data_IF_355538422376
#
_entry.id   IF_355538422376
#
_cell.length_a   1.000
_cell.length_b   1.000
_cell.length_c   1.000
_cell.angle_alpha   90.00
_cell.angle_beta   90.00
_cell.angle_gamma   90.00
#
_symmetry.space_group_name_H-M   'P 1'
#
loop_
_entity.id
_entity.type
_entity.pdbx_description
1 polymer ?
#
# COMPACT_ATOMS: atom_id res chain seq x y z
N UNK A 1 -19.57 -12.62 -6.16
CA UNK A 1 -18.52 -13.18 -6.11
C UNK A 1 -17.59 -12.67 -4.76
N UNK A 2 -16.48 -13.61 -4.50
CA UNK A 2 -15.40 -13.73 -3.68
C UNK A 2 -15.02 -12.54 -3.82
N UNK A 3 -14.30 -11.68 -3.09
CA UNK A 3 -13.63 -10.78 -3.43
C UNK A 3 -12.47 -10.84 -2.97
N UNK A 4 -11.95 -11.60 -3.48
CA UNK A 4 -9.84 -11.91 -3.50
C UNK A 4 -9.33 -10.39 -3.33
N UNK A 5 -8.82 -10.29 -2.35
CA UNK A 5 -7.57 -8.60 -2.25
C UNK A 5 -6.38 -9.17 -2.66
N UNK A 6 -5.88 -7.97 -3.03
CA UNK A 6 -4.40 -8.31 -3.54
C UNK A 6 -3.64 -6.96 -2.63
N UNK A 7 -2.69 -6.82 -2.03
CA UNK A 7 -1.79 -5.93 -1.30
C UNK A 7 -0.68 -5.89 -1.74
N UNK A 8 -0.35 -4.45 -2.54
CA UNK A 8 0.25 -4.25 -3.34
C UNK A 8 1.28 -3.24 -2.80
N UNK A 9 2.80 -3.35 -2.40
CA UNK A 9 4.08 -2.22 -1.50
C UNK A 9 4.59 -2.22 -3.18
N UNK A 10 4.54 -0.67 -2.98
CA UNK A 10 5.99 0.06 -3.91
C UNK A 10 7.09 -0.07 -3.44
N UNK A 11 8.15 -1.38 -3.57
CA UNK A 11 9.32 -1.57 -3.33
C UNK A 11 10.82 -0.55 -4.27
N UNK A 12 10.48 0.06 -5.16
CA UNK A 12 11.13 0.79 -5.79
C UNK A 12 10.70 2.39 -6.04
N UNK A 13 11.70 3.50 -6.85
CA UNK A 13 10.94 4.06 -6.87
C UNK A 13 10.87 4.32 -8.53
N UNK A 14 9.74 5.42 -8.79
CA UNK A 14 9.05 5.68 -9.97
C UNK A 14 9.68 6.57 -10.88
N UNK A 15 10.92 7.11 -10.34
CA UNK A 15 11.88 8.57 -10.70
C UNK A 15 12.59 7.96 -12.26
N UNK A 16 13.01 6.83 -12.47
CA UNK A 16 13.74 6.23 -13.42
C UNK A 16 13.00 5.64 -14.52
N UNK A 17 11.61 5.22 -14.49
CA UNK A 17 10.91 4.59 -14.89
C UNK A 17 10.04 5.19 -16.36
N UNK A 18 9.16 4.53 -17.24
CA UNK A 18 8.84 5.08 -17.89
C UNK A 18 7.19 6.01 -18.27
N UNK A 19 7.41 7.27 -18.54
CA UNK A 19 5.99 7.92 -18.47
C UNK A 19 4.73 7.10 -18.27
N UNK A 20 3.97 5.77 -19.19
CA UNK A 20 3.03 4.99 -19.19
C UNK A 20 3.31 4.33 -17.90
N UNK A 21 4.22 3.80 -17.30
CA UNK A 21 4.41 2.73 -15.93
C UNK A 21 4.44 4.18 -14.87
N UNK A 22 4.67 5.07 -14.90
CA UNK A 22 4.38 6.36 -13.54
C UNK A 22 2.89 6.57 -13.73
N UNK A 23 2.48 6.59 -14.89
CA UNK A 23 0.77 7.05 -14.72
C UNK A 23 -0.08 5.68 -14.37
N UNK A 24 0.58 4.28 -14.53
CA UNK A 24 0.25 2.96 -14.25
C UNK A 24 0.33 3.03 -12.60
N UNK A 25 1.26 3.53 -12.04
CA UNK A 25 1.79 3.70 -10.84
C UNK A 25 0.33 4.65 -9.64
N UNK A 26 0.17 5.58 -10.66
CA UNK A 26 -0.43 7.12 -10.04
C UNK A 26 -1.93 6.20 -10.21
N UNK A 27 -2.07 5.89 -11.35
CA UNK A 27 -3.38 4.89 -11.18
C UNK A 27 -3.47 4.17 -10.18
N UNK A 28 -2.90 3.44 -9.91
CA UNK A 28 -2.73 1.98 -8.33
C UNK A 28 -2.69 3.22 -7.02
N UNK A 29 -2.69 4.29 -7.64
CA UNK A 29 -2.39 5.21 -5.88
C UNK A 29 -1.21 4.86 -5.32
N UNK A 30 -0.32 4.58 -5.81
CA UNK A 30 1.29 4.50 -5.29
C UNK A 30 2.44 5.55 -5.59
N UNK A 31 2.20 6.58 -4.62
CA UNK A 31 2.76 8.18 -5.35
C UNK A 31 4.32 8.28 -4.63
N UNK A 32 4.26 7.36 -3.57
CA UNK A 32 5.63 7.50 -3.12
C UNK A 32 5.72 5.79 -2.45
N UNK A 33 7.47 5.85 -2.35
CA UNK A 33 8.17 4.30 -1.66
C UNK A 33 7.45 4.19 -0.76
N UNK A 34 7.47 2.61 -0.36
CA UNK A 34 6.85 1.95 0.80
C UNK A 34 5.36 2.41 1.16
N UNK A 35 4.74 2.80 0.13
CA UNK A 35 3.26 2.81 -0.03
C UNK A 35 2.82 1.82 -0.70
N UNK A 36 1.60 1.08 0.76
CA UNK A 36 1.04 -0.04 0.43
C UNK A 36 -0.75 0.07 0.15
N UNK A 37 -0.99 -0.40 -0.50
CA UNK A 37 -2.52 -0.17 -0.93
C UNK A 37 -3.33 -1.83 -0.94
N UNK A 38 -4.17 -1.80 -0.43
CA UNK A 38 -5.34 -3.13 -0.67
C UNK A 38 -6.22 -2.93 -2.12
N UNK A 39 -6.01 -3.55 -3.10
CA UNK A 39 -6.52 -3.72 -4.11
C UNK A 39 -7.96 -4.92 -4.51
N UNK A 40 -9.33 -4.83 -4.79
CA UNK A 40 -9.42 -6.61 -5.45
C UNK A 40 -8.85 -6.54 -6.68
N UNK A 41 -8.97 -7.57 -6.77
CA UNK A 41 -8.46 -8.95 -7.52
C UNK A 41 -9.34 -8.64 -8.86
N UNK A 42 -8.96 -7.69 -9.72
CA UNK A 42 -9.55 -7.82 -10.78
C UNK A 42 -8.39 -7.89 -12.25
N UNK A 43 -9.15 -8.14 -13.23
CA UNK A 43 -8.35 -8.46 -14.90
C UNK A 43 -7.75 -7.37 -14.70
N UNK A 44 -8.38 -6.50 -14.96
CA UNK A 44 -7.42 -4.97 -15.18
C UNK A 44 -6.67 -4.62 -13.94
N UNK A 45 -6.88 -4.73 -13.02
CA UNK A 45 -5.35 -4.16 -12.14
C UNK A 45 -4.68 -5.44 -12.52
N UNK A 46 -4.70 -6.94 -12.61
CA UNK A 46 -3.68 -7.60 -12.60
C UNK A 46 -2.76 -7.43 -13.72
N UNK A 47 -3.74 -6.89 -14.91
CA UNK A 47 -2.63 -6.21 -16.62
C UNK A 47 -2.05 -5.17 -15.97
N UNK A 48 -2.78 -4.10 -14.72
CA UNK A 48 -1.54 -2.87 -14.56
C UNK A 48 -0.49 -3.50 -13.36
N UNK A 49 -0.54 -3.92 -12.70
CA UNK A 49 0.36 -5.06 -11.95
C UNK A 49 1.83 -5.30 -12.87
N UNK A 50 1.36 -6.19 -13.95
CA UNK A 50 2.12 -6.90 -14.69
C UNK A 50 3.15 -6.02 -15.70
N UNK A 51 2.52 -4.61 -15.65
CA UNK A 51 3.63 -3.77 -17.09
C UNK A 51 4.64 -3.04 -15.69
N UNK A 52 4.16 -3.57 -14.26
CA UNK A 52 4.78 -2.64 -13.14
C UNK A 52 5.52 -3.79 -12.40
N UNK A 53 5.65 -4.81 -12.46
CA UNK A 53 5.94 -6.02 -11.35
C UNK A 53 7.15 -5.55 -11.02
N UNK A 54 8.27 -5.18 -11.88
CA UNK A 54 9.46 -4.93 -11.10
C UNK A 54 9.55 -3.85 -10.03
N UNK A 55 8.61 -2.92 -9.68
CA UNK A 55 8.20 -1.97 -8.99
C UNK A 55 7.95 -2.07 -7.75
N UNK A 56 6.65 -3.37 -8.18
CA UNK A 56 6.07 -3.50 -6.64
C UNK A 56 6.26 -4.85 -6.43
N UNK A 57 5.84 -5.03 -5.19
CA UNK A 57 5.83 -6.12 -4.51
C UNK A 57 4.32 -6.57 -3.75
N UNK A 58 3.78 -7.63 -4.21
CA UNK A 58 2.54 -8.65 -4.57
C UNK A 58 2.29 -9.01 -3.51
N UNK A 59 1.57 -9.37 -2.34
CA UNK A 59 1.05 -10.20 -1.43
C UNK A 59 -0.52 -10.46 -1.78
N UNK A 60 -1.13 -12.11 -1.81
CA UNK A 60 -2.02 -12.59 -1.48
C UNK A 60 -2.69 -11.82 -0.49
N UNK A 61 -3.85 -11.11 -0.01
CA UNK A 61 -4.69 -10.86 1.07
C UNK A 61 -5.44 -11.65 1.61
N UNK A 62 -5.49 -12.73 2.31
CA UNK A 62 -6.12 -13.47 2.41
C UNK A 62 -6.93 -12.79 3.53
N UNK A 63 -8.43 -12.64 3.60
CA UNK A 63 -9.40 -11.86 3.81
C UNK A 63 -9.78 -11.89 5.14
N UNK A 64 -9.08 -10.72 6.55
CA UNK A 64 -9.42 -10.35 7.53
C UNK A 64 -10.48 -9.50 7.48
N UNK A 65 -11.72 -10.20 7.17
CA UNK A 65 -13.45 -9.53 7.40
C UNK A 65 -13.37 -9.35 8.55
N UNK A 66 -12.73 -7.87 9.43
CA UNK A 66 -14.14 -7.10 9.96
C UNK A 66 -13.52 -5.29 9.36
N UNK A 67 -14.85 -5.32 9.16
CA UNK A 67 -15.10 -3.81 8.58
C UNK A 67 -14.47 -2.77 9.02
N UNK A 68 -13.30 -1.64 8.51
CA UNK A 68 -13.63 -1.01 8.59
C UNK A 68 -12.74 0.14 9.76
N UNK A 69 -11.35 -0.27 9.70
CA UNK A 69 -10.68 -0.04 11.08
C UNK A 69 -9.68 0.38 10.53
N UNK A 70 -9.43 1.66 9.97
CA UNK A 70 -8.57 2.59 9.50
C UNK A 70 -7.81 1.93 8.04
N UNK A 71 -8.40 2.15 6.77
CA UNK A 71 -7.92 2.88 5.75
C UNK A 71 -6.07 2.82 6.19
N UNK A 72 -5.29 2.37 5.74
CA UNK A 72 -4.01 2.27 5.88
C UNK A 72 -3.44 3.53 6.05
N UNK A 73 -3.28 4.94 6.42
CA UNK A 73 -3.22 6.11 6.70
C UNK A 73 -3.39 6.63 7.80
N UNK A 74 -2.76 5.82 8.92
CA UNK A 74 -2.43 7.02 10.02
C UNK A 74 -1.92 5.99 11.02
N UNK A 75 -0.62 5.27 11.27
CA UNK A 75 -0.22 4.91 12.23
C UNK A 75 1.43 5.87 12.43
N UNK A 76 1.08 7.38 12.91
CA UNK A 76 2.05 7.32 13.74
C UNK A 76 1.69 7.89 14.99
N UNK A 77 1.65 6.95 15.74
CA UNK A 77 1.02 6.58 16.91
C UNK A 77 2.37 8.22 17.87
N UNK A 78 1.39 8.95 18.19
CA UNK A 78 2.02 9.91 19.18
C UNK A 78 2.54 9.21 20.77
N UNK A 79 4.26 9.07 20.32
CA UNK A 79 5.14 8.68 21.12
C UNK A 79 4.86 9.40 22.63
N UNK A 80 3.27 8.63 23.00
CA UNK A 80 3.45 9.26 24.77
C UNK A 80 4.81 8.81 25.50
N UNK A 81 5.46 10.10 25.68
CA UNK A 81 6.55 9.77 26.62
C UNK A 81 5.90 10.72 27.84
N UNK A 82 5.36 9.92 28.26
CA UNK A 82 4.93 10.01 29.84
C UNK A 82 5.95 10.68 30.73
N UNK A 83 5.73 11.55 31.09
CA UNK A 83 6.72 12.53 32.32
C UNK A 83 7.29 11.97 33.61
N UNK A 84 8.66 11.59 33.51
CA UNK A 84 9.35 10.97 34.84
C UNK A 84 9.87 12.11 34.97
N UNK A 85 9.22 13.09 36.17
CA UNK A 85 9.69 14.25 36.96
C UNK A 85 9.21 14.26 37.95
N UNK A 86 8.86 13.38 38.72
CA UNK A 86 8.79 13.52 39.83
C UNK A 86 9.16 12.51 41.01
N UNK A 87 9.56 12.80 42.08
CA UNK A 87 10.18 11.55 43.28
C UNK A 87 11.65 11.29 43.20
N UNK A 88 12.59 12.07 43.52
CA UNK A 88 13.10 11.64 44.29
C UNK A 88 13.51 12.85 45.17
#
# INVERSE_FOLDING_TARGET
MAKQKITVTMVRSKIATTPKQRESLNGLGLTHRGRTRVLDDTASIRGMIKKVIHLVDVKKGDVTDKSDKKVFFTVKEPKEKATKAAAK
#
